data_IF_515233440558
#
_entry.id   IF_515233440558
#
_cell.length_a   1.000
_cell.length_b   1.000
_cell.length_c   1.000
_cell.angle_alpha   90.00
_cell.angle_beta   90.00
_cell.angle_gamma   90.00
#
_symmetry.space_group_name_H-M   'P 1'
#
loop_
_entity.id
_entity.type
_entity.pdbx_description
1 polymer ?
#
# COMPACT_ATOMS: atom_id res chain seq x y z
N UNK A 1 -27.05 -5.27 -7.69
CA UNK A 1 -26.52 -5.80 -7.92
C UNK A 1 -26.20 -5.72 -7.58
N UNK A 2 -26.22 -5.47 -6.99
CA UNK A 2 -25.13 -5.41 -7.33
C UNK A 2 -24.32 -5.40 -7.27
N UNK A 3 -24.31 -5.04 -7.28
CA UNK A 3 -23.12 -5.15 -7.53
C UNK A 3 -22.19 -4.53 -7.14
N UNK A 4 -22.18 -3.50 -6.43
CA UNK A 4 -20.90 -2.95 -6.09
C UNK A 4 -19.86 -3.75 -5.90
N UNK A 5 -20.26 -4.81 -4.73
CA UNK A 5 -19.46 -5.70 -4.28
C UNK A 5 -18.31 -6.12 -5.71
N UNK A 6 -19.27 -6.91 -6.71
CA UNK A 6 -18.56 -7.30 -7.59
C UNK A 6 -17.71 -6.20 -8.10
N UNK A 7 -18.06 -5.14 -8.03
CA UNK A 7 -16.87 -4.34 -8.60
C UNK A 7 -15.90 -4.07 -7.83
N UNK A 8 -15.52 -5.13 -6.75
CA UNK A 8 -14.53 -4.22 -6.25
C UNK A 8 -13.44 -5.92 -6.59
N UNK A 9 -12.80 -5.57 -8.02
CA UNK A 9 -11.93 -6.73 -8.13
C UNK A 9 -10.99 -5.89 -8.23
N UNK A 10 -10.24 -4.67 -7.75
CA UNK A 10 -9.42 -4.28 -7.72
C UNK A 10 -9.22 -3.27 -6.40
N UNK A 11 -8.10 -2.45 -6.26
CA UNK A 11 -7.96 -1.71 -5.23
C UNK A 11 -9.01 -0.32 -5.62
N UNK A 12 -9.13 0.33 -4.59
CA UNK A 12 -9.65 1.89 -5.23
C UNK A 12 -8.99 2.81 -5.92
N UNK A 13 -9.00 3.71 -6.35
CA UNK A 13 -7.84 4.95 -6.87
C UNK A 13 -6.91 5.27 -5.55
N UNK A 14 -7.01 5.50 -4.79
CA UNK A 14 -6.69 6.17 -3.43
C UNK A 14 -5.78 5.19 -2.93
N UNK A 15 -6.49 3.92 -2.77
CA UNK A 15 -5.21 2.68 -2.47
C UNK A 15 -4.29 2.50 -3.33
N UNK A 16 -4.82 2.69 -4.99
CA UNK A 16 -3.62 2.54 -5.76
C UNK A 16 -2.90 3.38 -5.78
N UNK A 17 -2.89 5.03 -5.39
CA UNK A 17 -2.12 6.07 -5.45
C UNK A 17 -1.06 5.59 -4.45
N UNK A 18 -1.33 4.96 -2.87
CA UNK A 18 -0.66 4.90 -1.87
C UNK A 18 0.31 3.60 -2.27
N UNK A 19 -0.48 2.32 -2.81
CA UNK A 19 0.86 1.19 -3.49
C UNK A 19 1.66 2.05 -4.75
N UNK A 20 1.34 2.90 -5.45
CA UNK A 20 2.32 3.22 -6.35
C UNK A 20 3.41 3.85 -5.72
N UNK A 21 2.97 4.62 -4.74
CA UNK A 21 4.08 5.36 -4.20
C UNK A 21 4.99 4.70 -3.31
N UNK A 22 4.35 3.10 -2.71
CA UNK A 22 5.19 2.81 -1.69
C UNK A 22 6.36 1.70 -2.96
N UNK A 23 5.52 1.35 -3.71
CA UNK A 23 6.69 0.49 -5.51
C UNK A 23 7.46 1.64 -5.51
N UNK A 24 7.08 2.65 -5.74
CA UNK A 24 8.26 3.78 -5.74
C UNK A 24 9.50 3.91 -5.22
N UNK A 25 8.81 4.45 -3.95
CA UNK A 25 9.71 4.35 -2.58
C UNK A 25 10.71 3.29 -2.48
N UNK A 26 10.44 2.15 -2.73
CA UNK A 26 10.84 0.13 -2.12
C UNK A 26 12.00 0.65 -3.90
N UNK A 27 11.91 1.19 -4.75
CA UNK A 27 12.51 0.84 -5.92
C UNK A 27 13.77 1.69 -5.67
N UNK A 28 13.18 3.20 -5.63
CA UNK A 28 14.59 4.04 -5.33
C UNK A 28 15.15 3.99 -4.24
N UNK A 29 14.72 3.62 -2.78
CA UNK A 29 15.98 3.73 -1.68
C UNK A 29 15.89 2.40 -1.24
N UNK A 30 15.20 1.63 -1.83
CA UNK A 30 15.66 -0.11 -1.06
C UNK A 30 15.39 -0.62 0.25
N UNK A 31 14.11 0.32 0.55
CA UNK A 31 13.84 0.08 1.75
C UNK A 31 12.64 0.72 2.46
N UNK A 32 11.55 0.53 2.79
CA UNK A 32 10.18 0.75 2.87
C UNK A 32 10.30 2.15 3.47
N UNK A 33 9.00 2.87 3.19
CA UNK A 33 8.47 4.63 3.10
C UNK A 33 8.15 3.83 5.07
N UNK A 34 7.88 4.93 5.21
CA UNK A 34 7.33 5.10 6.89
C UNK A 34 6.00 5.78 6.42
N UNK A 35 4.84 5.28 7.42
CA UNK A 35 3.50 5.93 7.26
C UNK A 35 3.64 7.27 7.17
N UNK A 36 4.13 7.78 7.88
CA UNK A 36 4.58 9.54 7.34
C UNK A 36 4.97 9.76 6.16
N UNK A 37 6.02 9.50 5.60
CA UNK A 37 6.27 9.30 4.69
C UNK A 37 5.10 9.17 3.37
N UNK A 38 4.52 8.14 3.85
CA UNK A 38 2.95 8.35 2.62
C UNK A 38 2.38 9.31 2.86
N UNK A 39 1.85 9.43 4.29
CA UNK A 39 1.38 10.73 4.41
C UNK A 39 1.54 12.46 3.57
N UNK A 40 2.69 12.44 3.84
CA UNK A 40 3.55 13.36 3.04
C UNK A 40 3.09 13.53 1.38
N UNK A 41 3.68 12.44 1.18
CA UNK A 41 3.21 12.13 -0.53
C UNK A 41 2.38 12.35 -0.66
N UNK A 42 0.93 11.40 -0.22
CA UNK A 42 -0.07 11.37 -0.90
C UNK A 42 -0.60 12.61 -0.29
N UNK A 43 -0.23 13.06 0.72
CA UNK A 43 -1.41 14.76 1.05
C UNK A 43 -2.11 14.13 2.32
N UNK A 44 -2.18 13.13 2.86
CA UNK A 44 -3.11 12.61 3.95
C UNK A 44 -2.70 13.41 5.16
N UNK A 45 -3.27 13.91 6.02
CA UNK A 45 -3.15 14.12 7.21
C UNK A 45 -2.74 13.45 8.54
N UNK A 46 -4.11 12.27 8.27
CA UNK A 46 -3.80 11.43 8.89
C UNK A 46 -3.17 10.39 8.97
N UNK A 47 -2.51 9.91 9.91
CA UNK A 47 -2.23 8.21 9.72
C UNK A 47 -3.20 7.05 9.99
N UNK A 48 -3.90 7.61 10.23
CA UNK A 48 -5.04 6.80 11.00
C UNK A 48 -5.00 6.43 9.14
N UNK A 49 -5.75 7.49 8.42
CA UNK A 49 -6.33 6.94 7.44
C UNK A 49 -5.03 6.31 6.27
N UNK A 50 -3.99 6.34 6.93
CA UNK A 50 -3.14 5.92 5.61
C UNK A 50 -3.17 4.15 6.01
N UNK A 51 -3.30 4.01 7.38
CA UNK A 51 -3.21 2.36 7.92
C UNK A 51 -4.22 2.17 7.57
N UNK A 52 -5.69 2.51 7.22
CA UNK A 52 -6.61 1.97 6.38
C UNK A 52 -6.42 1.62 5.38
N UNK A 53 -5.43 2.56 4.29
CA UNK A 53 -6.03 2.19 2.82
C UNK A 53 -3.95 0.60 3.06
N UNK A 54 -3.42 0.88 4.27
CA UNK A 54 -2.21 -0.21 3.93
C UNK A 54 -3.07 -1.70 4.03
N UNK A 55 -4.07 -1.64 5.13
CA UNK A 55 -4.90 -2.30 5.53
C UNK A 55 -5.65 -3.07 4.45
N UNK A 56 -5.93 -2.20 3.38
CA UNK A 56 -6.99 -2.75 2.39
C UNK A 56 -5.98 -3.75 1.56
N UNK A 57 -4.94 -2.90 1.02
CA UNK A 57 -3.77 -3.01 0.29
C UNK A 57 -3.49 -4.96 0.88
N UNK A 58 -3.10 -4.91 2.06
CA UNK A 58 -2.42 -6.20 2.67
C UNK A 58 -3.55 -7.08 2.49
N UNK A 59 -4.66 -6.93 2.07
CA UNK A 59 -5.78 -7.96 2.03
C UNK A 59 -5.81 -7.95 0.52
N UNK A 60 -5.63 -7.61 -0.08
CA UNK A 60 -5.60 -7.58 -1.61
C UNK A 60 -4.76 -8.65 -1.99
N UNK A 61 -3.37 -8.53 -1.32
CA UNK A 61 -2.61 -9.56 -1.14
C UNK A 61 -1.13 -8.50 -2.15
N UNK A 62 -1.34 -7.08 -1.58
CA UNK A 62 -0.30 -6.39 -2.56
C UNK A 62 1.28 -6.27 -2.02
N UNK A 63 0.61 -6.10 -0.66
CA UNK A 63 2.14 -5.75 0.28
C UNK A 63 1.44 -6.61 1.71
N UNK A 64 2.96 -6.56 2.78
CA UNK A 64 2.38 -7.00 4.07
C UNK A 64 3.44 -5.59 4.85
N UNK A 65 2.99 -5.92 5.80
CA UNK A 65 4.01 -5.47 6.74
C UNK A 65 3.49 -5.33 8.21
N UNK A 66 4.21 -4.88 9.23
CA UNK A 66 4.06 -5.56 10.72
C UNK A 66 4.19 -3.92 11.37
N UNK A 67 2.70 -4.37 12.09
CA UNK A 67 2.16 -3.30 12.55
C UNK A 67 2.61 -2.68 13.65
N UNK A 68 3.42 -2.95 14.53
CA UNK A 68 4.72 -2.68 15.55
C UNK A 68 5.55 -1.93 15.04
N UNK A 69 6.10 -1.76 13.86
CA UNK A 69 7.19 -1.52 13.28
C UNK A 69 7.22 -0.57 12.10
N UNK A 70 7.92 0.38 12.25
CA UNK A 70 8.10 1.59 11.52
C UNK A 70 8.84 0.89 9.96
N UNK A 71 8.16 1.54 8.76
CA UNK A 71 9.19 1.20 7.75
C UNK A 71 9.44 -0.80 7.56
N UNK A 72 8.78 -1.18 7.81
CA UNK A 72 8.16 -2.48 7.24
C UNK A 72 7.45 -2.92 6.29
N UNK A 73 7.17 -2.30 5.51
CA UNK A 73 6.07 -2.73 4.55
C UNK A 73 6.98 -2.83 3.33
N UNK A 74 6.57 -3.97 2.77
CA UNK A 74 6.99 -5.15 1.37
C UNK A 74 6.18 -5.16 0.46
N UNK A 75 6.40 -5.38 -0.85
CA UNK A 75 5.58 -5.65 -1.79
C UNK A 75 5.54 -7.19 -1.43
N UNK A 76 4.01 -7.37 -1.95
CA UNK A 76 3.92 -9.09 -1.89
C UNK A 76 3.08 -9.18 -3.39
N UNK A 77 2.91 -10.45 -3.84
CA UNK A 77 2.54 -10.65 -4.93
C UNK A 77 3.52 -10.18 -6.03
N UNK A 78 4.75 -9.54 -5.53
CA UNK A 78 5.53 -8.94 -7.04
C UNK A 78 6.13 -10.13 -6.95
N UNK A 79 5.93 -10.00 -8.35
CA UNK A 79 7.08 -11.44 -8.57
C UNK A 79 8.53 -10.83 -9.56
N UNK A 80 8.97 -11.07 -8.50
CA UNK A 80 10.55 -10.85 -8.85
C UNK A 80 11.07 -11.41 -9.66
N UNK A 81 10.95 -12.31 -9.83
CA UNK A 81 11.70 -13.56 -10.60
C UNK A 81 12.27 -13.81 -11.23
N UNK A 82 12.28 -13.49 -11.48
CA UNK A 82 12.87 -13.34 -11.61
C UNK A 82 13.25 -14.44 -12.75
N UNK A 83 12.60 -14.56 -11.92
CA UNK A 83 12.57 -15.27 -12.66
C UNK A 83 12.85 -15.74 -13.20
#
# INVERSE_FOLDING_TARGET
>A
MFGDDKMKTEPTKRQMDVYNFIVDYITKNMYSPSVRDICKAIGISSTSTVWKHLEALKRWGLIDYKPAQTRSIVLKGYKLVKE
#
